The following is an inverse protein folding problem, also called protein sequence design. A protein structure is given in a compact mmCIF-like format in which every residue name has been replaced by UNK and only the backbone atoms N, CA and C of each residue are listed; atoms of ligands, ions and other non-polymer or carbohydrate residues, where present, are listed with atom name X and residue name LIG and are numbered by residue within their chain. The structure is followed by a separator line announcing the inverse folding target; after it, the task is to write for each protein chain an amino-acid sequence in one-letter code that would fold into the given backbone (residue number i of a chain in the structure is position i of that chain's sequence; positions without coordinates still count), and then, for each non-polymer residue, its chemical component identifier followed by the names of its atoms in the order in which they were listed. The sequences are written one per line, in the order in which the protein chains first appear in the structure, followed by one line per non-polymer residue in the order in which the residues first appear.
data_IF_454637730178
#
_entry.id   IF_454637730178
#
_cell.length_a   1.000
_cell.length_b   1.000
_cell.length_c   1.000
_cell.angle_alpha   90.00
_cell.angle_beta   90.00
_cell.angle_gamma   90.00
#
_symmetry.space_group_name_H-M   'P 1'
#
loop_
_entity.id
_entity.type
_entity.pdbx_description
1 polymer ?
#
# COMPACT_ATOMS: atom_id res chain seq x y z
N UNK A 1 -3.65 23.06 15.87
CA UNK A 1 -3.30 21.64 15.65
C UNK A 1 -2.40 21.98 14.62
N UNK A 2 -0.49 21.66 14.16
CA UNK A 2 0.41 21.83 13.49
C UNK A 2 0.32 20.88 12.33
N UNK A 3 0.05 20.60 10.92
CA UNK A 3 0.85 19.60 10.01
C UNK A 3 1.91 20.41 9.07
N UNK A 4 2.84 19.16 9.27
CA UNK A 4 3.75 19.59 8.90
C UNK A 4 4.41 18.33 7.87
N UNK A 5 3.92 17.19 8.07
CA UNK A 5 4.53 16.20 7.25
C UNK A 5 2.44 15.37 6.93
N UNK A 6 2.98 14.22 6.18
CA UNK A 6 1.90 13.62 5.84
C UNK A 6 1.23 13.17 7.31
N UNK A 7 2.08 12.19 7.77
CA UNK A 7 2.00 11.49 9.00
C UNK A 7 1.23 12.23 9.69
N UNK A 8 1.43 14.09 9.91
CA UNK A 8 0.52 14.27 10.94
C UNK A 8 -0.58 14.34 10.62
N UNK A 9 -0.95 14.06 9.79
CA UNK A 9 -2.47 14.21 8.85
C UNK A 9 -3.71 12.82 9.59
N UNK A 10 -2.75 11.62 9.83
CA UNK A 10 -3.39 10.32 10.19
C UNK A 10 -3.49 11.15 12.08
N UNK A 11 -2.01 11.09 12.42
CA UNK A 11 -1.92 11.22 14.09
C UNK A 11 -3.12 12.07 14.50
N UNK A 12 -2.93 13.26 14.06
CA UNK A 12 -4.45 14.37 14.39
C UNK A 12 -5.94 14.21 13.81
N UNK A 13 -6.25 13.20 13.13
CA UNK A 13 -7.18 12.81 12.65
C UNK A 13 -7.83 11.88 13.58
N UNK A 14 -6.75 10.83 14.07
CA UNK A 14 -6.89 9.72 15.13
C UNK A 14 -7.46 10.44 16.33
N UNK A 15 -6.24 11.47 16.52
CA UNK A 15 -6.41 12.28 18.03
C UNK A 15 -7.91 13.44 18.48
N UNK A 16 -8.61 13.65 17.10
CA UNK A 16 -10.01 14.50 16.63
C UNK A 16 -10.87 13.48 16.62
N UNK A 17 -10.60 12.27 16.07
CA UNK A 17 -12.07 11.41 15.61
C UNK A 17 -11.98 10.02 15.72
N UNK A 18 -10.80 8.83 16.04
CA UNK A 18 -10.19 7.95 16.61
C UNK A 18 -11.86 7.07 15.93
N UNK A 19 -12.19 7.05 16.54
CA UNK A 19 -13.46 5.94 16.19
C UNK A 19 -14.41 5.79 15.55
N UNK A 20 -14.32 7.42 14.91
CA UNK A 20 -15.52 7.94 14.06
C UNK A 20 -14.98 6.68 12.31
N UNK A 21 -15.80 6.74 11.18
CA UNK A 21 -15.65 6.22 10.67
C UNK A 21 -14.85 7.08 9.77
N UNK A 22 -13.63 6.85 9.12
CA UNK A 22 -12.51 7.41 8.29
C UNK A 22 -12.82 7.04 6.28
N UNK A 23 -13.65 5.96 6.45
CA UNK A 23 -13.64 5.24 5.18
C UNK A 23 -14.47 4.77 4.94
N UNK A 24 -15.81 4.59 3.79
CA UNK A 24 -16.71 3.76 3.93
C UNK A 24 -16.57 3.44 2.38
N UNK A 25 -16.76 1.52 2.56
CA UNK A 25 -16.55 1.20 1.25
C UNK A 25 -17.85 0.37 1.13
N UNK A 26 -18.41 -0.15 -0.29
CA UNK A 26 -19.44 -1.54 -0.63
C UNK A 26 -18.62 -2.51 -0.65
N UNK A 27 -18.68 -3.91 0.22
CA UNK A 27 -18.69 -4.92 0.21
C UNK A 27 -19.65 -5.77 -0.78
N UNK A 28 -20.74 -5.79 -0.88
CA UNK A 28 -21.57 -6.11 -1.77
C UNK A 28 -22.74 -5.27 -2.51
N UNK A 29 -23.65 -5.83 -3.12
CA UNK A 29 -24.75 -5.48 -3.65
C UNK A 29 -25.49 -3.89 -2.69
N UNK A 30 -25.41 -3.95 -1.18
CA UNK A 30 -26.45 -3.40 -0.60
C UNK A 30 -25.38 -3.51 1.16
N UNK A 31 -24.06 -3.90 0.93
CA UNK A 31 -23.26 -3.64 2.16
C UNK A 31 -22.24 -2.94 2.24
N UNK A 32 -22.28 -2.21 3.50
CA UNK A 32 -20.91 -1.05 3.23
C UNK A 32 -20.38 -1.25 4.48
N UNK A 33 -19.23 -1.76 4.42
CA UNK A 33 -18.39 -1.92 5.57
C UNK A 33 -17.68 -0.47 5.65
N UNK A 34 -16.49 0.00 7.01
CA UNK A 34 -16.16 1.07 7.36
C UNK A 34 -14.60 0.70 8.08
N UNK A 35 -14.39 1.56 7.95
CA UNK A 35 -13.24 1.62 8.94
C UNK A 35 -13.23 3.20 9.56
N UNK A 36 -12.72 2.64 10.56
CA UNK A 36 -12.25 4.36 11.71
C UNK A 36 -11.02 4.75 11.27
N UNK A 37 -10.67 5.85 11.77
CA UNK A 37 -9.47 6.43 11.78
C UNK A 37 -8.88 6.00 12.52
N UNK A 38 -9.00 5.50 13.39
CA UNK A 38 -7.62 4.74 14.49
C UNK A 38 -7.33 3.72 13.44
N UNK A 39 -8.45 2.54 12.77
CA UNK A 39 -8.09 1.33 12.56
C UNK A 39 -7.20 1.99 11.05
N UNK A 40 -7.80 2.82 10.30
CA UNK A 40 -6.70 3.76 9.28
C UNK A 40 -5.36 3.64 9.80
N UNK A 41 -5.42 4.64 10.59
CA UNK A 41 -3.64 4.36 11.46
C UNK A 41 -3.27 3.20 11.78
N UNK A 42 -3.29 2.46 12.47
CA UNK A 42 -2.82 1.26 11.98
C UNK A 42 -2.60 0.70 11.60
N UNK A 43 -3.46 0.06 10.72
CA UNK A 43 -3.55 -0.56 9.40
C UNK A 43 -2.11 0.44 8.67
N UNK A 44 -1.69 1.48 8.37
CA UNK A 44 -1.02 2.58 7.53
C UNK A 44 0.69 2.00 7.91
N UNK A 45 0.30 1.84 9.74
CA UNK A 45 1.62 1.80 10.58
C UNK A 45 2.00 0.38 10.32
N UNK A 46 1.37 -1.19 10.60
CA UNK A 46 1.49 -2.24 10.25
C UNK A 46 2.64 -2.20 8.32
N UNK A 47 1.79 -1.49 7.33
CA UNK A 47 2.40 -1.32 6.13
C UNK A 47 3.53 -0.99 6.53
N UNK A 48 3.70 0.15 7.18
CA UNK A 48 5.03 0.81 7.42
C UNK A 48 6.13 0.03 7.71
N UNK A 49 5.56 -1.07 9.10
CA UNK A 49 6.76 -1.88 9.47
C UNK A 49 6.82 -2.95 8.76
N UNK A 50 5.94 -3.09 7.73
CA UNK A 50 6.15 -4.36 6.73
C UNK A 50 7.07 -3.63 5.63
N UNK A 51 6.97 -3.00 4.93
CA UNK A 51 8.17 -2.23 3.98
C UNK A 51 8.91 -2.02 4.60
N UNK A 52 9.40 -1.94 6.24
CA UNK A 52 10.34 -1.29 6.58
C UNK A 52 11.31 -3.18 6.93
N UNK A 53 11.04 -3.90 6.73
CA UNK A 53 11.16 -5.25 6.69
C UNK A 53 11.86 -5.90 5.89
N UNK A 54 10.68 -5.48 4.67
CA UNK A 54 11.31 -6.17 3.14
C UNK A 54 11.99 -5.30 2.48
N UNK A 55 12.41 -3.93 2.52
CA UNK A 55 13.34 -3.01 1.45
C UNK A 55 14.29 -2.16 2.33
N UNK A 56 15.27 -1.65 2.05
CA UNK A 56 15.97 -0.29 2.03
C UNK A 56 15.05 1.26 2.59
N UNK A 57 15.38 2.01 3.53
CA UNK A 57 15.27 2.89 3.75
C UNK A 57 15.26 3.54 2.75
N UNK A 58 14.34 4.58 2.53
CA UNK A 58 13.96 5.85 0.91
C UNK A 58 13.86 5.03 0.09
N UNK A 59 13.33 3.22 0.03
CA UNK A 59 12.55 3.01 -1.03
C UNK A 59 11.62 3.60 -2.06
N UNK A 60 11.33 3.40 -3.32
CA UNK A 60 10.53 3.71 -3.99
C UNK A 60 10.15 2.79 -4.10
N UNK A 61 8.39 2.95 -3.96
CA UNK A 61 7.81 1.64 -3.79
C UNK A 61 6.62 1.87 -4.86
N UNK A 62 6.18 1.64 -6.12
CA UNK A 62 4.89 1.44 -6.82
C UNK A 62 3.90 1.01 -6.25
N UNK A 63 2.37 1.94 -6.64
CA UNK A 63 0.98 1.68 -6.43
C UNK A 63 0.28 1.96 -6.95
N UNK A 64 -0.24 0.59 -7.95
CA UNK A 64 -1.10 0.42 -8.43
C UNK A 64 -2.81 -0.32 -8.38
N UNK A 65 -3.47 0.58 -8.39
CA UNK A 65 -5.14 0.30 -8.18
C UNK A 65 -5.73 0.87 -8.50
N UNK A 66 -7.51 0.40 -8.17
CA UNK A 66 -8.72 1.35 -8.07
C UNK A 66 -8.38 2.11 -6.86
N UNK A 67 -9.20 3.39 -6.80
CA UNK A 67 -9.04 3.69 -5.59
C UNK A 67 -9.67 2.89 -4.03
N UNK A 68 -8.88 2.62 -3.31
CA UNK A 68 -9.53 1.46 -2.23
C UNK A 68 -9.14 2.08 -0.75
N UNK A 69 -9.91 1.03 0.32
CA UNK A 69 -9.16 1.19 1.48
C UNK A 69 -7.62 0.78 1.28
N UNK A 70 -7.52 -0.26 0.75
CA UNK A 70 -5.99 -0.78 0.81
C UNK A 70 -5.36 -0.01 -0.37
N UNK A 71 -5.36 0.86 -1.09
CA UNK A 71 -4.97 1.45 -1.53
C UNK A 71 -4.51 2.69 -0.81
N UNK A 72 -5.54 3.15 0.06
CA UNK A 72 -5.44 4.63 0.82
C UNK A 72 -4.72 4.29 2.35
N UNK A 73 -4.32 3.45 2.76
CA UNK A 73 -3.88 2.59 3.84
C UNK A 73 -2.32 2.51 3.47
N UNK A 74 -2.10 1.87 2.20
CA UNK A 74 -0.42 1.52 1.40
C UNK A 74 0.24 2.73 1.39
N UNK A 75 -0.54 3.58 0.49
CA UNK A 75 -0.20 5.04 0.08
C UNK A 75 0.28 5.91 1.65
N UNK A 76 -0.52 5.86 2.76
CA UNK A 76 -0.06 6.50 3.81
C UNK A 76 0.95 5.52 4.45
N UNK A 77 1.08 4.23 4.56
CA UNK A 77 2.22 3.30 4.85
C UNK A 77 3.47 3.96 4.35
N UNK A 78 3.37 3.77 2.79
CA UNK A 78 4.50 4.71 2.15
C UNK A 78 5.27 5.70 2.76
N UNK A 79 4.41 6.74 2.69
CA UNK A 79 4.95 7.79 2.60
C UNK A 79 5.46 8.22 4.01
N UNK A 80 4.68 7.95 5.25
CA UNK A 80 4.80 7.75 6.42
C UNK A 80 5.99 7.07 7.21
N UNK A 81 6.49 6.30 6.38
CA UNK A 81 7.59 5.43 6.69
C UNK A 81 9.00 5.95 6.08
N UNK A 82 8.87 7.16 5.47
CA UNK A 82 9.67 7.66 4.92
C UNK A 82 10.02 7.13 3.43
N UNK A 83 9.56 6.56 3.10
CA UNK A 83 9.67 5.76 1.21
C UNK A 83 8.80 6.75 0.45
N UNK A 84 9.56 6.50 -1.16
CA UNK A 84 8.90 7.62 -1.90
C UNK A 84 7.88 6.45 -2.74
N UNK A 85 6.44 7.44 -2.80
CA UNK A 85 5.79 6.82 -3.25
C UNK A 85 5.37 6.97 -4.97
N UNK A 86 5.49 5.92 -5.33
CA UNK A 86 4.99 6.16 -7.46
C UNK A 86 3.74 5.36 -7.44
N UNK A 87 2.94 6.28 -7.15
CA UNK A 87 1.11 5.90 -7.82
C UNK A 87 1.33 6.33 -9.18
N UNK A 88 1.05 4.59 -9.72
CA UNK A 88 0.78 5.11 -10.94
C UNK A 88 -0.78 4.39 -11.81
N UNK A 89 -1.14 5.06 -12.97
CA UNK A 89 -2.34 5.03 -13.38
C UNK A 89 -2.55 3.37 -13.56
N UNK A 90 -3.72 3.26 -13.15
CA UNK A 90 -4.39 1.48 -13.34
C UNK A 90 -4.44 1.35 -14.55
N UNK A 91 -5.20 2.32 -15.87
CA UNK A 91 -5.06 2.42 -16.57
C UNK A 91 -4.15 1.97 -18.09
N UNK A 92 -2.91 2.41 -17.52
CA UNK A 92 -2.07 2.15 -18.48
C UNK A 92 -2.03 0.68 -18.62
N UNK A 93 -1.02 0.32 -20.19
CA UNK A 93 -1.02 -0.60 -20.98
C UNK A 93 0.39 -1.38 -19.92
N UNK A 94 0.07 -2.73 -19.92
CA UNK A 94 1.17 -3.46 -18.84
C UNK A 94 2.69 -2.84 -18.76
N UNK A 95 2.82 -2.76 -20.11
CA UNK A 95 4.20 -2.84 -20.89
C UNK A 95 4.43 -1.17 -20.36
N UNK A 96 3.66 -0.43 -20.35
CA UNK A 96 4.28 1.29 -20.35
C UNK A 96 4.32 0.92 -18.76
N UNK A 97 3.55 0.63 -17.47
CA UNK A 97 3.43 0.27 -16.29
C UNK A 97 4.45 -0.60 -15.91
N UNK A 98 5.53 -1.26 -16.53
CA UNK A 98 6.80 -1.61 -16.27
C UNK A 98 7.89 -0.97 -16.78
N UNK A 99 7.83 -0.16 -17.85
CA UNK A 99 8.86 1.02 -17.94
C UNK A 99 9.09 2.04 -16.93
N UNK A 100 7.83 2.37 -15.90
CA UNK A 100 7.46 3.57 -15.31
C UNK A 100 8.06 3.14 -14.10
N UNK A 101 7.52 1.62 -13.68
CA UNK A 101 8.69 0.54 -12.53
C UNK A 101 9.54 0.80 -12.79
N UNK A 102 10.79 0.75 -13.63
CA UNK A 102 11.60 0.05 -13.88
C UNK A 102 12.59 1.88 -14.20
N UNK A 103 12.44 2.83 -15.08
CA UNK A 103 12.80 4.06 -14.45
C UNK A 103 12.41 4.59 -13.54
N UNK A 104 11.91 4.23 -12.56
CA UNK A 104 11.15 5.23 -11.03
C UNK A 104 12.19 4.39 -10.17
N UNK A 105 13.06 2.91 -10.64
CA UNK A 105 14.00 2.37 -9.75
C UNK A 105 13.06 2.17 -8.61
N UNK A 106 12.07 1.49 -9.17
CA UNK A 106 11.18 0.68 -7.87
C UNK A 106 11.47 -0.14 -7.49
N UNK A 107 11.33 -0.85 -6.15
CA UNK A 107 11.87 -2.04 -5.70
C UNK A 107 10.95 -3.43 -5.09
N UNK A 108 9.79 -2.37 -4.95
CA UNK A 108 8.49 -3.36 -4.15
C UNK A 108 7.00 -2.24 -4.81
N UNK A 109 6.26 -3.77 -5.26
CA UNK A 109 5.07 -2.80 -6.24
C UNK A 109 3.67 -3.62 -4.86
N UNK A 110 2.99 -2.70 -4.64
CA UNK A 110 1.65 -3.09 -3.76
C UNK A 110 0.59 -2.61 -5.05
N UNK A 111 0.25 -3.89 -5.72
CA UNK A 111 -0.57 -4.64 -6.64
C UNK A 111 -2.45 -4.73 -6.62
N UNK A 112 -3.10 -3.96 -6.75
CA UNK A 112 -4.30 -4.52 -6.97
C UNK A 112 -4.73 -5.70 -8.16
N UNK A 113 -5.02 -6.93 -7.84
CA UNK A 113 -5.17 -7.81 -8.60
C UNK A 113 -6.07 -7.45 -10.00
N UNK A 114 -6.80 -6.20 -10.18
CA UNK A 114 -7.36 -6.15 -11.44
C UNK A 114 -6.23 -5.94 -12.27
N UNK A 115 -5.00 -5.47 -12.46
CA UNK A 115 -4.00 -5.52 -12.96
C UNK A 115 -2.70 -6.83 -12.54
N UNK A 116 -3.40 -7.81 -12.30
CA UNK A 116 -2.28 -9.23 -12.65
C UNK A 116 -1.55 -9.46 -13.64
N UNK A 117 -1.82 -8.90 -14.59
CA UNK A 117 -1.16 -8.71 -15.81
C UNK A 117 0.43 -7.98 -16.30
N UNK A 118 0.33 -7.42 -15.11
CA UNK A 118 1.48 -6.27 -14.71
C UNK A 118 2.46 -7.28 -13.76
N UNK A 119 2.17 -8.63 -12.88
CA UNK A 119 2.83 -9.47 -13.04
C UNK A 119 3.77 -10.19 -13.48
N UNK A 120 3.47 -10.50 -14.78
CA UNK A 120 3.67 -11.55 -15.78
C UNK A 120 4.79 -10.20 -16.41
N UNK A 121 4.48 -9.50 -16.69
CA UNK A 121 5.38 -8.82 -17.28
C UNK A 121 6.62 -7.98 -17.06
N UNK A 122 6.32 -7.88 -15.52
CA UNK A 122 7.09 -7.26 -14.62
C UNK A 122 8.54 -8.29 -14.17
N UNK A 123 8.00 -9.35 -14.16
CA UNK A 123 9.38 -10.08 -14.29
C UNK A 123 10.34 -10.40 -15.19
N UNK A 124 9.82 -9.78 -16.33
CA UNK A 124 10.54 -9.83 -17.44
C UNK A 124 11.43 -8.62 -17.77
N UNK A 125 10.56 -7.51 -17.12
CA UNK A 125 10.81 -6.27 -17.71
C UNK A 125 11.18 -5.31 -16.29
N UNK A 126 11.38 -5.91 -15.17
CA UNK A 126 11.53 -5.04 -14.23
C UNK A 126 12.94 -5.92 -13.11
N UNK A 127 13.88 -5.35 -13.35
CA UNK A 127 14.73 -7.07 -12.32
C UNK A 127 15.36 -6.29 -11.04
N UNK A 128 14.89 -4.75 -11.27
CA UNK A 128 15.17 -4.13 -9.88
C UNK A 128 14.09 -4.51 -8.62
N UNK A 129 12.62 -4.85 -8.85
CA UNK A 129 11.75 -5.49 -8.37
C UNK A 129 11.74 -6.61 -7.47
N UNK A 130 12.03 -6.03 -5.99
CA UNK A 130 12.43 -7.31 -5.35
C UNK A 130 11.31 -8.09 -4.61
N UNK A 131 9.78 -7.25 -4.62
CA UNK A 131 8.56 -8.10 -3.84
C UNK A 131 7.48 -7.07 -4.72
N UNK A 132 6.24 -8.31 -5.18
CA UNK A 132 5.10 -7.70 -5.01
C UNK A 132 4.24 -8.22 -4.13
N UNK A 133 3.37 -6.76 -3.46
CA UNK A 133 2.30 -7.44 -2.71
C UNK A 133 1.39 -6.96 -2.81
N UNK A 134 0.42 -8.36 -3.06
CA UNK A 134 -1.15 -8.37 -3.75
C UNK A 134 -1.82 -7.75 -2.72
N UNK A 135 -2.89 -7.53 -3.15
CA UNK A 135 -4.27 -6.67 -1.96
C UNK A 135 -5.10 -7.84 -2.18
N UNK A 136 -5.03 -8.72 -2.94
CA UNK A 136 -6.28 -9.87 -3.04
C UNK A 136 -5.51 -11.17 -2.64
N UNK A 137 -4.67 -11.27 -2.39
CA UNK A 137 -3.70 -12.45 -2.69
C UNK A 137 -4.04 -13.24 -1.25
N UNK A 138 -4.18 -14.38 -0.49
CA UNK A 138 -4.55 -15.34 0.59
C UNK A 138 -3.49 -15.53 0.94
N UNK A 139 -2.12 -16.12 0.42
CA UNK A 139 -0.88 -16.68 0.50
C UNK A 139 0.09 -16.28 -0.14
N UNK A 140 1.19 -16.58 0.42
CA UNK A 140 2.88 -16.24 -0.04
C UNK A 140 2.93 -17.01 -0.84
N UNK A 141 3.81 -16.48 -2.27
CA UNK A 141 4.23 -17.90 -3.42
C UNK A 141 5.41 -16.62 -4.21
N UNK A 142 6.48 -16.99 -3.89
CA UNK A 142 7.98 -16.50 -3.66
C UNK A 142 7.91 -15.48 -3.48
N UNK A 143 8.51 -14.28 -3.86
CA UNK A 143 8.76 -13.08 -3.66
C UNK A 143 6.86 -12.17 -4.19
N UNK A 144 5.95 -12.41 -4.61
CA UNK A 144 4.94 -12.68 -4.31
C UNK A 144 3.96 -12.44 -3.14
N UNK A 145 3.61 -11.95 -2.34
CA UNK A 145 3.38 -11.81 -1.17
C UNK A 145 1.73 -11.26 -1.00
N UNK A 146 0.96 -11.73 0.21
CA UNK A 146 -0.32 -11.23 0.58
C UNK A 146 0.13 -9.93 1.59
N UNK A 147 -0.17 -8.75 0.50
CA UNK A 147 -0.65 -7.85 1.54
C UNK A 147 -0.95 -7.84 3.26
N UNK A 148 -2.19 -8.30 3.09
CA UNK A 148 -3.16 -8.32 4.09
C UNK A 148 -2.57 -9.59 5.35
N UNK A 149 -2.27 -10.45 5.01
CA UNK A 149 -1.39 -11.40 5.77
C UNK A 149 -0.46 -10.88 6.38
N UNK A 150 0.86 -10.25 5.13
CA UNK A 150 2.04 -10.02 5.75
C UNK A 150 2.02 -8.69 6.81
N UNK A 151 1.09 -7.47 6.15
CA UNK A 151 1.06 -6.20 7.55
C UNK A 151 0.42 -6.96 8.48
N UNK A 152 -0.84 -8.03 8.35
CA UNK A 152 -1.47 -8.40 10.09
C UNK A 152 -0.43 -9.08 10.82
N UNK A 153 0.38 -9.58 10.35
CA UNK A 153 1.97 -10.49 11.14
C UNK A 153 2.49 -8.95 12.13
N UNK A 154 2.85 -7.98 11.39
CA UNK A 154 3.73 -6.95 11.91
C UNK A 154 2.77 -6.20 13.37
N UNK A 155 4.01 -6.37 13.97
CA UNK A 155 3.75 -5.42 15.29
C UNK A 155 3.47 -4.09 15.15
N UNK A 156 3.14 -3.15 15.73
CA UNK A 156 3.00 -1.55 16.11
C UNK A 156 3.66 -1.42 17.43
N UNK A 157 4.51 -0.60 17.01
CA UNK A 157 5.00 0.34 18.62
C UNK A 157 4.34 0.78 19.18
N UNK A 158 3.97 0.45 20.32
CA UNK A 158 2.88 1.61 20.66
C UNK A 158 3.75 2.22 21.73
N UNK A 159 4.15 4.07 21.05
CA UNK A 159 4.57 4.86 21.52
C UNK A 159 3.29 5.60 22.09
#
# INVERSE_FOLDING_TARGET
MEYRTIRDILTNAEKCFGNEDAIRYKTGKNEIAAKTYTQLKEDSERITALLKKLGEPKSHIALIGATSYLWIASYFGIVDGGNVAVPLDVSLPAEELCELIDRADVTILILDEIRKDVIEAAKEKCPKLKYILSMQKEANEGNILSLTKSMMEQTIDED
#
